data_IF_576804569461
#
_entry.id   IF_576804569461
#
_cell.length_a   1.000
_cell.length_b   1.000
_cell.length_c   1.000
_cell.angle_alpha   90.00
_cell.angle_beta   90.00
_cell.angle_gamma   90.00
#
_symmetry.space_group_name_H-M   'P 1'
#
loop_
_entity.id
_entity.type
_entity.pdbx_description
1 polymer ?
#
# COMPACT_ATOMS: atom_id res chain seq x y z
N UNK A 1 19.78 21.01 -3.05
CA UNK A 1 20.26 20.11 -3.23
C UNK A 1 18.86 18.66 -3.35
N UNK A 2 19.18 17.65 -3.74
CA UNK A 2 18.79 15.98 -3.71
C UNK A 2 18.66 14.99 -3.00
N UNK A 3 18.57 14.96 -1.97
CA UNK A 3 18.91 14.12 -0.60
C UNK A 3 18.55 12.67 -1.07
N UNK A 4 19.67 11.60 -1.26
CA UNK A 4 19.62 10.66 -0.97
C UNK A 4 18.67 10.06 0.68
N UNK A 5 18.28 8.69 0.20
CA UNK A 5 17.98 8.59 1.69
C UNK A 5 18.75 8.25 2.55
N UNK A 6 20.42 7.79 2.78
CA UNK A 6 20.90 8.01 3.88
C UNK A 6 21.21 9.20 4.07
N UNK A 7 21.50 9.87 2.89
CA UNK A 7 21.35 11.44 3.68
C UNK A 7 20.60 12.08 4.14
N UNK A 8 19.27 11.91 3.84
CA UNK A 8 17.83 12.15 4.97
C UNK A 8 18.07 11.45 6.05
N UNK A 9 18.07 10.56 6.43
CA UNK A 9 18.37 9.73 8.10
C UNK A 9 19.21 10.71 8.77
N UNK A 10 20.54 11.13 7.91
CA UNK A 10 21.69 11.81 8.56
C UNK A 10 20.91 13.40 9.04
N UNK A 11 20.26 13.66 8.36
CA UNK A 11 19.28 15.07 8.02
C UNK A 11 18.46 15.19 9.68
N UNK A 12 18.01 14.01 9.40
CA UNK A 12 16.79 13.62 10.75
C UNK A 12 17.51 13.52 12.28
N UNK A 13 18.61 13.02 12.52
CA UNK A 13 19.54 13.45 13.31
C UNK A 13 20.47 14.52 13.69
N UNK A 14 20.72 15.38 12.86
CA UNK A 14 21.26 16.37 12.95
C UNK A 14 20.56 17.58 12.19
N UNK A 15 19.30 18.00 12.28
CA UNK A 15 19.06 19.02 11.36
C UNK A 15 19.69 20.90 11.23
N UNK A 16 20.09 20.77 12.19
CA UNK A 16 20.92 22.05 12.29
C UNK A 16 22.47 22.37 11.94
N UNK A 17 22.27 21.95 9.79
CA UNK A 17 23.44 22.63 9.46
C UNK A 17 22.21 23.85 9.24
N UNK A 18 23.41 24.61 7.92
CA UNK A 18 22.41 25.63 7.37
C UNK A 18 20.81 25.58 6.37
N UNK A 19 20.39 24.36 7.01
CA UNK A 19 19.00 23.95 6.25
C UNK A 19 17.93 24.59 6.30
N UNK A 20 17.16 25.69 5.24
CA UNK A 20 16.06 27.08 5.36
C UNK A 20 14.73 26.01 5.19
N UNK A 21 15.17 25.16 4.04
CA UNK A 21 13.71 24.52 3.63
C UNK A 21 13.54 22.57 3.13
N UNK A 22 12.46 22.47 3.02
CA UNK A 22 12.44 20.73 2.53
C UNK A 22 11.42 21.04 1.45
N UNK A 23 11.73 19.92 0.66
CA UNK A 23 10.65 19.53 -0.32
C UNK A 23 10.12 18.24 -0.59
N UNK A 24 9.06 17.83 -0.15
CA UNK A 24 8.91 16.44 -0.52
C UNK A 24 8.06 16.43 -1.66
N UNK A 25 8.17 15.14 -2.02
CA UNK A 25 7.45 15.59 -3.69
C UNK A 25 7.46 14.11 -4.29
N UNK A 26 6.31 13.39 -4.79
CA UNK A 26 6.35 12.24 -5.55
C UNK A 26 4.94 11.77 -4.74
N UNK A 27 4.40 10.28 -5.63
CA UNK A 27 3.17 9.62 -6.17
C UNK A 27 2.84 9.20 -4.76
N UNK A 28 3.50 8.72 -4.00
CA UNK A 28 3.17 8.10 -2.42
C UNK A 28 2.49 9.48 -1.41
N UNK A 29 2.16 9.49 -0.91
CA UNK A 29 0.84 10.21 0.17
C UNK A 29 1.75 9.38 1.34
N UNK A 30 1.91 8.16 1.49
CA UNK A 30 2.29 7.84 2.40
C UNK A 30 3.56 8.02 3.01
N UNK A 31 4.35 7.74 2.11
CA UNK A 31 5.84 7.96 2.07
C UNK A 31 6.33 9.47 2.63
N UNK A 32 5.47 10.28 1.78
CA UNK A 32 6.10 11.51 2.11
C UNK A 32 5.44 12.10 3.58
N UNK A 33 4.67 11.78 4.37
CA UNK A 33 3.58 11.42 5.67
C UNK A 33 4.66 11.05 6.66
N UNK A 34 5.50 9.57 5.90
CA UNK A 34 6.11 8.86 6.68
C UNK A 34 7.62 9.74 7.02
N UNK A 35 8.24 10.03 6.02
CA UNK A 35 9.40 11.18 6.15
C UNK A 35 8.92 11.99 6.90
N UNK A 36 8.30 13.16 6.62
CA UNK A 36 7.69 14.25 6.88
C UNK A 36 7.51 14.44 8.74
N UNK A 37 7.03 13.08 9.38
CA UNK A 37 6.81 12.76 10.62
C UNK A 37 8.23 12.18 11.38
N UNK A 38 9.08 11.43 10.62
CA UNK A 38 10.26 11.15 11.11
C UNK A 38 11.14 12.66 11.09
N UNK A 39 10.67 13.38 10.38
CA UNK A 39 11.88 14.57 10.48
C UNK A 39 11.35 15.63 12.09
N UNK A 40 10.15 15.78 11.50
CA UNK A 40 9.16 16.07 12.80
C UNK A 40 9.72 15.79 14.15
N UNK A 41 9.74 14.45 14.51
CA UNK A 41 9.76 13.89 15.64
C UNK A 41 11.00 13.90 16.06
N UNK A 42 11.98 13.87 15.07
CA UNK A 42 13.30 13.97 15.98
C UNK A 42 13.96 14.87 15.86
N UNK A 43 13.40 16.39 15.52
CA UNK A 43 13.81 17.98 15.97
C UNK A 43 12.41 18.53 16.65
N UNK A 44 12.57 18.43 17.42
CA UNK A 44 11.45 18.97 18.48
C UNK A 44 11.44 20.60 18.60
N UNK A 45 12.80 20.95 18.42
CA UNK A 45 13.36 22.12 18.75
C UNK A 45 13.07 23.14 17.73
N UNK A 46 12.73 22.82 16.74
CA UNK A 46 12.34 23.32 15.43
C UNK A 46 10.96 23.13 15.64
N UNK A 47 10.19 22.83 16.34
CA UNK A 47 8.58 22.74 16.87
C UNK A 47 8.46 23.72 17.61
N UNK A 48 8.03 24.78 17.57
CA UNK A 48 6.72 26.01 18.86
C UNK A 48 5.64 24.76 18.27
N UNK A 49 5.27 24.70 18.76
CA UNK A 49 3.93 23.37 19.16
C UNK A 49 2.89 22.98 17.79
N UNK A 50 2.77 22.24 17.29
CA UNK A 50 2.32 21.78 16.28
C UNK A 50 2.37 22.42 14.96
N UNK A 51 2.98 21.90 13.49
CA UNK A 51 2.96 22.60 12.00
C UNK A 51 1.64 22.97 11.59
N UNK A 52 1.87 23.92 11.27
CA UNK A 52 0.73 24.61 10.17
C UNK A 52 0.91 24.19 8.62
N UNK A 53 -0.34 23.52 8.61
CA UNK A 53 -0.77 22.51 6.74
C UNK A 53 -1.54 23.93 6.31
N UNK A 54 -1.03 24.37 5.05
CA UNK A 54 -1.93 24.99 4.37
C UNK A 54 -1.79 24.80 3.19
N UNK A 55 -2.74 24.84 2.17
CA UNK A 55 -2.56 24.53 0.51
C UNK A 55 -2.22 25.40 -0.20
N UNK A 56 -1.58 25.56 -0.80
CA UNK A 56 -0.64 26.43 -2.30
C UNK A 56 -1.85 27.37 -2.19
N UNK A 57 -2.51 27.02 -2.88
CA UNK A 57 -4.16 28.35 -3.81
C UNK A 57 -4.22 29.46 -2.54
N UNK A 58 -4.36 28.87 -0.88
CA UNK A 58 -4.85 29.40 -0.06
C UNK A 58 -3.83 30.74 0.28
N UNK A 59 -2.38 30.00 -0.13
CA UNK A 59 -1.63 30.85 0.33
C UNK A 59 -1.34 32.03 -0.53
N UNK A 60 -1.45 31.72 -2.01
CA UNK A 60 -1.48 32.63 -3.06
C UNK A 60 -2.28 33.64 -3.37
N UNK A 61 -3.47 33.21 -2.74
CA UNK A 61 -4.76 33.97 -2.84
C UNK A 61 -4.94 35.23 -2.05
N UNK A 62 -3.76 35.24 -0.73
CA UNK A 62 -3.50 36.30 0.42
C UNK A 62 -2.05 37.22 -0.12
N UNK A 63 -1.92 37.31 -1.73
CA UNK A 63 -1.33 38.08 -2.04
C UNK A 63 0.37 38.23 -1.66
N UNK A 64 0.53 37.01 -1.25
CA UNK A 64 2.17 36.82 -0.64
C UNK A 64 2.32 37.68 0.54
N UNK A 65 0.78 37.09 1.52
CA UNK A 65 1.11 38.14 3.34
C UNK A 65 2.40 36.93 3.36
N UNK A 66 3.92 37.52 3.79
CA UNK A 66 5.14 36.56 4.34
C UNK A 66 4.93 36.90 5.40
N UNK A 67 3.94 37.84 6.05
CA UNK A 67 3.91 38.32 7.72
C UNK A 67 3.42 36.56 8.63
N UNK A 68 2.65 35.63 7.67
CA UNK A 68 2.18 34.53 8.54
C UNK A 68 3.81 33.48 8.17
N UNK A 69 4.75 33.81 7.89
CA UNK A 69 5.81 32.88 8.19
C UNK A 69 7.03 33.45 9.32
N UNK A 70 6.91 34.94 9.30
CA UNK A 70 7.22 35.62 10.33
C UNK A 70 7.07 35.40 11.98
N UNK A 71 5.53 35.15 11.72
CA UNK A 71 4.48 35.27 12.98
C UNK A 71 5.28 34.34 14.10
N UNK A 72 5.85 34.87 15.19
CA UNK A 72 6.18 34.19 15.85
C UNK A 72 4.95 33.88 17.23
N UNK A 73 4.47 32.67 17.70
CA UNK A 73 3.65 32.85 18.46
C UNK A 73 4.01 33.61 19.69
N UNK A 74 2.92 34.23 21.03
CA UNK A 74 3.96 34.78 22.22
C UNK A 74 4.33 33.45 23.13
N UNK A 75 3.81 32.52 23.05
CA UNK A 75 3.65 31.61 24.21
C UNK A 75 4.70 30.15 23.33
N UNK A 76 4.07 29.92 21.98
CA UNK A 76 4.64 28.60 21.86
C UNK A 76 5.95 28.97 21.04
N UNK A 77 7.64 28.28 20.44
CA UNK A 77 8.35 29.01 19.41
C UNK A 77 8.19 29.23 18.52
N UNK A 78 8.69 29.17 17.39
CA UNK A 78 8.31 29.05 15.88
C UNK A 78 7.93 27.92 15.05
N UNK A 79 6.52 29.00 14.76
CA UNK A 79 5.55 27.44 13.74
C UNK A 79 6.48 27.52 13.02
N UNK A 80 6.14 25.80 12.76
CA UNK A 80 6.55 25.43 10.98
C UNK A 80 5.50 25.44 10.38
N UNK A 81 5.23 26.17 8.93
CA UNK A 81 4.66 26.30 8.19
C UNK A 81 4.71 25.05 7.29
N UNK A 82 3.49 24.18 6.79
CA UNK A 82 4.10 22.75 5.73
C UNK A 82 2.71 23.48 4.32
N UNK A 83 3.25 24.14 3.40
CA UNK A 83 2.68 24.32 2.58
C UNK A 83 2.19 22.96 1.59
N UNK A 84 0.92 22.57 1.48
CA UNK A 84 0.73 21.31 0.63
C UNK A 84 0.40 21.75 -0.77
N UNK A 85 -0.13 20.74 -1.36
CA UNK A 85 0.12 21.08 -2.98
C UNK A 85 0.61 21.98 -3.71
N UNK A 86 2.01 21.93 -3.44
CA UNK A 86 3.34 22.47 -4.32
C UNK A 86 3.20 22.36 -5.57
N UNK A 87 3.24 23.59 -6.58
CA UNK A 87 3.66 23.24 -7.85
C UNK A 87 4.45 24.29 -8.30
N UNK A 88 4.87 24.73 -9.71
CA UNK A 88 5.90 25.44 -10.20
C UNK A 88 5.13 26.79 -9.88
N UNK A 89 4.19 26.59 -9.41
CA UNK A 89 3.42 28.21 -9.20
C UNK A 89 3.79 28.93 -7.74
N UNK A 90 4.51 28.13 -6.67
CA UNK A 90 4.87 28.49 -5.77
C UNK A 90 6.11 29.21 -5.69
N UNK A 91 6.71 29.08 -6.63
CA UNK A 91 8.25 29.42 -6.86
C UNK A 91 8.07 31.00 -6.11
N UNK A 92 7.61 31.99 -6.90
CA UNK A 92 8.25 32.95 -6.94
C UNK A 92 8.13 33.43 -5.50
N UNK A 93 6.81 32.69 -4.52
CA UNK A 93 6.83 32.94 -3.21
C UNK A 93 8.38 32.47 -2.15
N UNK A 94 9.03 31.24 -3.08
CA UNK A 94 9.80 30.32 -2.21
C UNK A 94 10.59 31.74 -2.44
N UNK A 95 10.95 32.01 -3.62
CA UNK A 95 12.40 33.09 -3.61
C UNK A 95 12.24 34.19 -3.04
N UNK A 96 10.94 34.74 -2.83
CA UNK A 96 10.59 36.23 -2.16
C UNK A 96 11.06 35.31 -0.23
N UNK A 97 10.41 34.08 0.07
CA UNK A 97 10.94 33.62 1.70
C UNK A 97 12.86 33.56 1.75
N UNK A 98 12.91 33.09 0.55
CA UNK A 98 14.59 32.80 0.87
C UNK A 98 14.75 34.30 0.93
N UNK A 99 14.87 35.13 0.20
CA UNK A 99 15.05 36.72 -0.04
C UNK A 99 15.35 37.18 1.60
N UNK A 100 14.17 37.10 2.20
CA UNK A 100 13.76 37.62 2.96
C UNK A 100 14.06 36.72 4.73
N UNK A 101 15.10 36.03 4.20
CA UNK A 101 15.01 35.01 5.47
C UNK A 101 14.55 34.43 6.40
N UNK A 102 13.30 34.21 5.85
CA UNK A 102 12.43 33.58 6.26
C UNK A 102 12.71 32.17 7.42
N UNK A 103 11.84 31.93 8.16
CA UNK A 103 11.72 30.93 9.32
C UNK A 103 11.99 29.32 8.49
N UNK A 104 12.14 28.29 9.14
CA UNK A 104 12.01 27.36 8.52
C UNK A 104 10.86 27.24 7.72
N UNK A 105 10.74 26.49 6.39
CA UNK A 105 9.25 26.13 5.70
C UNK A 105 9.81 24.40 5.47
N UNK A 106 8.71 23.79 5.07
CA UNK A 106 8.53 22.61 4.30
C UNK A 106 7.44 23.14 3.33
N UNK A 107 8.11 22.22 2.49
CA UNK A 107 6.63 22.15 0.98
C UNK A 107 6.55 20.22 0.45
N UNK A 108 5.14 20.33 0.37
CA UNK A 108 5.01 18.68 -0.27
C UNK A 108 4.20 19.40 -1.62
N UNK A 109 4.66 18.57 -2.57
CA UNK A 109 3.76 18.44 -3.98
C UNK A 109 3.24 17.01 -4.18
N UNK A 110 2.11 16.85 -4.44
CA UNK A 110 1.77 15.76 -4.42
C UNK A 110 2.18 14.44 -5.53
N UNK A 111 2.62 15.51 -6.55
CA UNK A 111 3.10 14.58 -7.98
C UNK A 111 4.77 13.92 -8.09
N UNK A 112 4.92 13.29 -9.30
CA UNK A 112 6.28 13.13 -10.01
C UNK A 112 6.36 14.59 -10.40
N UNK A 113 7.98 15.30 -9.43
CA UNK A 113 8.77 16.81 -10.25
C UNK A 113 9.58 15.99 -11.06
N UNK A 114 9.23 16.57 -12.66
CA UNK A 114 10.06 16.09 -13.72
C UNK A 114 11.61 16.92 -13.43
N UNK A 115 12.67 16.66 -13.72
CA UNK A 115 14.00 17.61 -13.60
C UNK A 115 13.81 18.54 -14.16
N UNK A 116 12.93 18.53 -15.69
CA UNK A 116 12.86 20.60 -15.75
C UNK A 116 11.91 20.94 -14.94
N UNK A 117 10.98 20.83 -13.77
CA UNK A 117 10.45 21.59 -13.28
C UNK A 117 11.19 23.00 -12.62
N UNK A 118 10.33 23.82 -12.22
CA UNK A 118 10.91 25.07 -12.08
C UNK A 118 11.32 25.25 -10.27
N UNK A 119 10.38 24.65 -9.61
CA UNK A 119 10.27 24.16 -8.11
C UNK A 119 11.48 23.03 -7.53
N UNK A 120 11.60 22.03 -8.70
CA UNK A 120 12.47 20.76 -8.34
C UNK A 120 13.70 21.37 -8.58
N UNK A 121 13.92 22.54 -9.97
CA UNK A 121 15.44 23.10 -10.04
C UNK A 121 15.84 24.47 -9.04
N UNK A 122 14.91 24.86 -8.15
CA UNK A 122 14.59 25.91 -7.36
C UNK A 122 15.75 25.36 -5.95
N UNK A 123 14.97 24.06 -5.23
CA UNK A 123 15.47 22.88 -4.29
C UNK A 123 16.82 22.30 -4.55
N UNK A 124 16.81 21.87 -6.14
CA UNK A 124 18.30 21.09 -6.28
C UNK A 124 19.27 21.91 -5.93
N UNK A 125 19.12 23.26 -7.07
CA UNK A 125 19.97 24.24 -7.25
C UNK A 125 20.58 25.24 -5.74
N UNK A 126 19.89 25.19 -4.98
CA UNK A 126 19.70 25.92 -3.74
C UNK A 126 20.88 25.91 -2.52
N UNK A 127 22.06 26.10 -1.52
CA UNK A 127 22.91 25.75 -0.98
C UNK A 127 22.04 24.71 0.27
N UNK A 128 20.99 25.81 0.63
CA UNK A 128 20.40 25.19 2.35
C UNK A 128 18.73 24.87 2.03
N UNK A 129 18.22 24.69 0.53
CA UNK A 129 17.33 23.85 0.16
C UNK A 129 17.36 22.22 -0.01
N UNK A 130 16.79 21.70 0.35
CA UNK A 130 16.34 20.15 -0.53
C UNK A 130 15.87 19.40 -0.80
N UNK A 131 15.58 18.79 -1.86
CA UNK A 131 14.19 17.67 -2.51
C UNK A 131 14.50 16.70 -1.95
N UNK A 132 13.57 16.17 -1.68
CA UNK A 132 13.48 14.32 -1.16
C UNK A 132 12.24 13.86 -1.90
N UNK A 133 12.60 12.89 -2.44
CA UNK A 133 11.99 12.28 -3.44
C UNK A 133 11.15 10.89 -2.48
N UNK A 134 9.50 11.00 -2.71
CA UNK A 134 9.10 10.31 -2.16
C UNK A 134 7.91 8.87 -3.44
N UNK A 135 8.64 7.97 -3.86
CA UNK A 135 8.02 7.41 -4.52
C UNK A 135 7.67 5.71 -4.29
N UNK A 136 6.87 5.45 -4.55
CA UNK A 136 6.46 4.03 -4.67
C UNK A 136 7.81 3.29 -4.23
N UNK A 137 8.36 2.12 -3.43
CA UNK A 137 9.69 1.35 -3.43
C UNK A 137 8.83 0.49 -4.56
N UNK A 138 10.01 0.10 -5.08
CA UNK A 138 10.25 -1.42 -5.36
C UNK A 138 10.46 -2.23 -4.48
N UNK A 139 10.12 -3.82 -4.67
CA UNK A 139 10.18 -4.76 -3.66
C UNK A 139 11.28 -4.76 -3.06
N UNK A 140 12.56 -4.41 -3.38
CA UNK A 140 14.00 -4.63 -2.71
C UNK A 140 14.24 -3.27 -2.26
N UNK A 141 13.09 -2.47 -2.33
CA UNK A 141 13.06 -0.88 -1.41
C UNK A 141 12.87 -1.21 -0.36
N UNK A 142 11.28 -2.16 -0.68
CA UNK A 142 10.55 -2.13 0.72
C UNK A 142 11.11 -2.99 1.81
N UNK A 143 11.94 -4.19 1.05
CA UNK A 143 12.36 -5.23 1.90
C UNK A 143 13.71 -4.78 2.75
N UNK A 144 14.29 -3.56 2.34
CA UNK A 144 15.46 -2.75 2.83
C UNK A 144 14.68 -2.27 4.04
N UNK A 145 13.26 -1.29 3.33
CA UNK A 145 13.03 -0.77 4.88
C UNK A 145 12.53 -1.30 5.25
N UNK A 146 11.54 -2.48 5.72
CA UNK A 146 11.25 -2.90 6.61
C UNK A 146 12.16 -3.62 7.05
N UNK A 147 13.61 -4.33 7.29
CA UNK A 147 14.54 -4.25 7.80
C UNK A 147 15.03 -3.29 8.85
N UNK A 148 14.88 -2.11 8.14
CA UNK A 148 15.75 -0.78 8.87
C UNK A 148 14.66 -0.70 9.73
N UNK A 149 13.22 -0.43 9.87
CA UNK A 149 12.14 -0.46 10.89
C UNK A 149 12.70 -1.67 12.04
N UNK A 150 12.99 -2.68 11.66
CA UNK A 150 13.20 -3.87 12.63
C UNK A 150 14.22 -3.98 13.24
N UNK A 151 15.37 -3.02 12.91
CA UNK A 151 16.95 -2.70 13.90
C UNK A 151 16.13 -1.45 14.45
N UNK A 152 15.89 -0.59 13.84
CA UNK A 152 15.40 0.47 14.69
C UNK A 152 14.66 0.17 15.96
N UNK A 153 13.38 -0.82 16.06
CA UNK A 153 12.88 -1.31 17.18
C UNK A 153 13.64 -2.20 18.11
N UNK A 154 15.03 -2.66 17.57
CA UNK A 154 15.72 -3.55 18.12
C UNK A 154 14.80 -4.58 18.27
N UNK A 155 14.49 -5.46 17.23
CA UNK A 155 13.87 -6.71 16.69
C UNK A 155 14.43 -7.16 15.77
N UNK A 156 14.60 -8.64 15.97
CA UNK A 156 15.44 -9.03 15.13
C UNK A 156 13.91 -10.53 13.73
N UNK A 157 14.41 -10.53 12.32
CA UNK A 157 13.50 -11.59 11.85
C UNK A 157 14.55 -11.99 10.59
N UNK A 158 13.78 -13.21 9.99
CA UNK A 158 14.65 -13.56 8.82
C UNK A 158 14.38 -12.82 7.63
N UNK A 159 15.03 -12.74 6.89
CA UNK A 159 14.98 -12.07 5.13
C UNK A 159 14.12 -12.76 4.80
N UNK A 160 13.52 -13.58 4.68
CA UNK A 160 12.25 -14.50 4.52
C UNK A 160 11.21 -13.95 4.95
N UNK A 161 10.77 -13.47 5.98
CA UNK A 161 9.88 -13.19 6.83
C UNK A 161 9.70 -11.59 6.29
N UNK A 162 11.06 -11.09 6.08
CA UNK A 162 10.67 -9.64 5.68
C UNK A 162 10.07 -9.73 4.13
N UNK A 163 11.25 -10.40 2.90
CA UNK A 163 9.76 -11.04 2.06
C UNK A 163 8.47 -10.83 2.05
N UNK A 164 7.86 -11.74 2.80
CA UNK A 164 6.81 -11.91 2.87
C UNK A 164 5.71 -10.99 3.29
N UNK A 165 6.50 -10.29 4.88
CA UNK A 165 5.68 -9.24 5.22
C UNK A 165 5.73 -8.22 3.88
N UNK A 166 6.48 -7.79 2.94
CA UNK A 166 6.38 -7.42 1.71
C UNK A 166 5.34 -7.14 0.95
N UNK A 167 5.45 -8.64 0.48
CA UNK A 167 4.53 -9.35 -0.65
C UNK A 167 3.39 -9.43 0.05
N UNK A 168 2.87 -9.53 1.65
CA UNK A 168 1.47 -9.35 2.22
C UNK A 168 1.04 -7.96 1.60
N UNK A 169 1.62 -7.10 2.48
CA UNK A 169 1.25 -5.63 2.26
C UNK A 169 1.62 -4.65 1.37
N UNK A 170 2.46 -4.64 0.37
CA UNK A 170 2.52 -4.62 -0.83
C UNK A 170 1.44 -3.67 -1.39
N UNK A 171 0.10 -3.41 -1.27
CA UNK A 171 -0.26 -3.22 -2.43
C UNK A 171 -1.39 -2.06 -1.41
N UNK A 172 -0.86 -1.85 -0.18
CA UNK A 172 -0.91 -0.12 0.46
C UNK A 172 -0.18 0.12 1.39
N UNK A 173 0.93 1.25 1.32
CA UNK A 173 2.20 1.38 2.23
C UNK A 173 1.07 2.03 3.47
N UNK A 174 0.29 2.44 3.38
CA UNK A 174 -0.69 2.52 4.88
C UNK A 174 -0.89 1.26 5.39
N UNK A 175 -1.48 0.50 4.93
CA UNK A 175 -1.91 -0.94 5.54
C UNK A 175 -0.69 -1.83 5.96
N UNK A 176 0.60 -1.32 5.39
CA UNK A 176 1.91 -1.99 5.30
C UNK A 176 2.74 -1.31 7.01
N UNK A 177 2.23 -0.13 7.59
CA UNK A 177 2.58 0.45 8.50
C UNK A 177 1.54 -0.10 9.53
N UNK A 178 0.23 0.09 9.53
CA UNK A 178 -0.71 -0.78 10.27
C UNK A 178 -0.23 -2.64 11.25
N UNK A 179 0.13 -3.04 10.26
CA UNK A 179 0.43 -4.73 10.46
C UNK A 179 1.61 -4.51 10.86
N UNK A 180 2.65 -3.95 10.67
CA UNK A 180 4.18 -3.64 11.06
C UNK A 180 3.90 -3.26 12.77
N UNK A 181 2.77 -2.41 12.82
CA UNK A 181 2.85 -1.47 14.38
C UNK A 181 2.07 -2.72 14.96
N UNK A 182 1.16 -3.56 14.69
CA UNK A 182 0.51 -4.75 14.98
C UNK A 182 1.59 -5.74 15.45
N UNK A 183 1.95 -6.37 14.58
CA UNK A 183 3.14 -7.05 14.65
C UNK A 183 4.32 -7.24 15.92
N UNK A 184 4.82 -5.40 15.83
CA UNK A 184 5.42 -5.33 16.89
C UNK A 184 4.81 -5.37 18.55
N UNK A 185 3.31 -4.62 18.27
CA UNK A 185 2.99 -4.86 19.82
C UNK A 185 2.87 -6.19 19.95
N UNK A 186 1.82 -7.33 18.88
CA UNK A 186 1.89 -8.49 19.49
C UNK A 186 3.48 -9.39 19.98
N UNK A 187 4.78 -8.50 19.18
CA UNK A 187 5.84 -9.25 20.00
C UNK A 187 5.77 -9.23 21.29
N UNK A 188 5.66 -7.41 21.85
CA UNK A 188 6.10 -7.14 22.87
C UNK A 188 7.37 -7.00 23.60
N UNK A 189 7.69 -8.05 24.76
CA UNK A 189 9.43 -8.48 24.90
C UNK A 189 10.04 -9.25 24.12
N UNK A 190 9.20 -9.80 22.88
CA UNK A 190 9.72 -10.76 22.23
C UNK A 190 10.81 -10.23 20.85
N UNK A 191 12.14 -11.01 21.03
CA UNK A 191 12.84 -10.44 20.46
C UNK A 191 13.05 -10.55 18.96
N UNK A 192 12.63 -11.55 18.53
CA UNK A 192 12.66 -12.38 17.13
C UNK A 192 11.45 -12.85 16.84
N UNK A 193 11.19 -12.40 15.34
CA UNK A 193 9.68 -12.92 14.65
C UNK A 193 10.12 -14.19 14.11
N UNK A 194 9.65 -15.02 14.06
CA UNK A 194 9.10 -15.89 13.24
C UNK A 194 7.88 -16.79 12.52
N UNK A 195 7.83 -17.12 11.89
CA UNK A 195 6.81 -17.48 10.54
C UNK A 195 5.40 -17.99 11.47
N UNK A 196 5.34 -18.47 12.52
CA UNK A 196 4.49 -18.79 13.67
C UNK A 196 3.87 -17.96 14.14
N UNK A 197 4.09 -16.82 14.68
CA UNK A 197 3.86 -15.17 14.49
C UNK A 197 2.85 -14.61 13.81
N UNK A 198 3.81 -14.67 12.86
CA UNK A 198 3.43 -13.90 11.42
C UNK A 198 2.10 -14.50 11.27
N UNK A 199 1.26 -16.13 10.89
CA UNK A 199 0.55 -16.86 11.09
C UNK A 199 -0.59 -16.49 12.00
N UNK A 200 -0.05 -15.90 13.51
CA UNK A 200 -1.49 -16.10 14.31
C UNK A 200 -1.41 -14.51 14.31
N UNK A 201 -0.85 -13.01 13.92
CA UNK A 201 -1.21 -11.90 13.60
C UNK A 201 -1.54 -11.88 12.39
N UNK A 202 -1.51 -12.25 11.36
CA UNK A 202 -2.37 -12.07 10.63
C UNK A 202 -3.53 -13.59 10.37
N UNK A 203 -4.38 -13.58 11.34
CA UNK A 203 -5.44 -14.02 11.41
C UNK A 203 -6.33 -13.14 10.12
N UNK A 204 -6.28 -13.75 8.73
CA UNK A 204 -6.51 -13.72 7.64
C UNK A 204 -7.72 -13.17 7.72
N UNK A 205 -8.45 -12.44 8.44
CA UNK A 205 -10.27 -11.90 9.02
C UNK A 205 -11.33 -11.89 8.20
N UNK A 206 -11.18 -12.27 6.66
CA UNK A 206 -11.92 -12.21 6.15
C UNK A 206 -12.21 -12.31 4.17
N UNK A 207 -10.48 -12.01 4.16
CA UNK A 207 -10.40 -12.64 2.72
C UNK A 207 -9.59 -13.90 2.69
N UNK A 208 -9.13 -14.69 3.71
CA UNK A 208 -8.87 -15.88 3.17
C UNK A 208 -9.94 -17.26 3.59
N UNK A 209 -11.01 -16.43 4.12
CA UNK A 209 -11.75 -17.32 4.05
C UNK A 209 -12.54 -17.99 3.07
N UNK A 210 -13.21 -16.70 2.78
CA UNK A 210 -13.35 -16.53 1.71
C UNK A 210 -12.70 -17.38 0.02
N UNK A 211 -11.61 -16.89 -0.01
CA UNK A 211 -10.40 -17.46 -0.97
C UNK A 211 -10.02 -18.82 -0.67
N UNK A 212 -10.27 -19.47 0.29
CA UNK A 212 -9.81 -20.61 0.70
C UNK A 212 -10.95 -21.73 0.37
N UNK A 213 -12.43 -21.09 0.46
CA UNK A 213 -13.43 -21.97 -0.10
C UNK A 213 -13.33 -21.26 -1.73
N UNK A 214 -13.04 -20.40 -2.15
CA UNK A 214 -12.58 -20.33 -3.57
C UNK A 214 -11.98 -21.86 -4.18
N UNK A 215 -10.41 -21.39 -3.51
CA UNK A 215 -9.55 -22.47 -3.36
C UNK A 215 -9.85 -23.87 -3.68
N UNK A 216 -10.56 -23.81 -2.75
CA UNK A 216 -11.07 -25.94 -2.41
C UNK A 216 -12.12 -26.00 -3.69
N UNK A 217 -12.49 -25.13 -3.98
CA UNK A 217 -13.96 -25.56 -5.23
C UNK A 217 -12.88 -25.78 -6.06
N UNK A 218 -11.90 -24.67 -6.53
CA UNK A 218 -11.20 -24.54 -7.60
C UNK A 218 -10.39 -25.85 -7.86
N UNK A 219 -9.63 -26.25 -6.70
CA UNK A 219 -9.10 -27.33 -6.40
C UNK A 219 -9.57 -28.86 -6.36
N UNK A 220 -10.94 -28.67 -6.50
CA UNK A 220 -11.76 -29.71 -6.35
C UNK A 220 -11.93 -30.43 -5.41
N UNK A 221 -11.21 -30.20 -3.95
CA UNK A 221 -10.87 -30.86 -2.84
C UNK A 221 -12.15 -30.56 -1.81
N UNK A 222 -13.44 -31.79 -1.81
CA UNK A 222 -14.55 -31.67 -1.45
C UNK A 222 -14.42 -31.58 0.55
N UNK A 223 -13.30 -32.28 0.99
CA UNK A 223 -13.18 -32.13 2.13
C UNK A 223 -12.87 -30.69 2.65
N UNK A 224 -11.97 -29.68 1.95
CA UNK A 224 -11.84 -28.92 2.42
C UNK A 224 -12.99 -27.69 2.49
N UNK A 225 -13.09 -27.92 1.06
CA UNK A 225 -14.15 -26.46 0.78
C UNK A 225 -15.18 -27.10 2.03
N UNK A 226 -15.90 -28.39 2.06
CA UNK A 226 -16.85 -28.31 3.63
C UNK A 226 -16.37 -27.95 4.42
N UNK A 227 -15.48 -27.97 5.01
CA UNK A 227 -14.60 -27.37 6.19
C UNK A 227 -14.24 -26.05 5.97
N UNK A 228 -14.14 -25.14 4.71
CA UNK A 228 -14.30 -23.67 4.58
C UNK A 228 -15.49 -23.03 4.50
N UNK A 229 -16.42 -23.82 4.49
CA UNK A 229 -18.00 -23.49 4.11
C UNK A 229 -18.43 -22.97 5.49
N UNK A 230 -18.35 -24.66 6.37
CA UNK A 230 -18.40 -24.45 7.61
C UNK A 230 -17.89 -23.06 8.59
N UNK A 231 -16.79 -22.27 8.34
CA UNK A 231 -16.21 -21.31 9.05
C UNK A 231 -16.91 -19.99 8.33
N UNK A 232 -17.74 -19.95 7.30
CA UNK A 232 -18.02 -18.88 7.13
C UNK A 232 -19.02 -18.24 8.23
N UNK A 233 -18.68 -17.00 8.17
CA UNK A 233 -19.53 -16.15 9.46
C UNK A 233 -20.67 -15.72 9.25
N UNK A 234 -21.54 -15.22 9.41
CA UNK A 234 -22.76 -14.59 9.02
C UNK A 234 -22.76 -13.31 8.63
N UNK A 235 -21.53 -12.52 8.78
CA UNK A 235 -21.23 -11.39 8.19
C UNK A 235 -20.47 -11.21 6.96
N UNK A 236 -20.31 -12.60 6.16
CA UNK A 236 -19.82 -13.21 4.76
C UNK A 236 -20.83 -12.79 4.05
N UNK A 237 -20.22 -11.48 3.03
CA UNK A 237 -20.64 -11.44 1.42
C UNK A 237 -20.72 -12.45 0.69
N UNK A 238 -21.78 -13.06 0.56
CA UNK A 238 -21.69 -14.03 -0.61
C UNK A 238 -21.72 -13.64 -1.70
N UNK A 239 -21.71 -12.24 -1.98
CA UNK A 239 -21.63 -11.80 -3.33
C UNK A 239 -20.24 -11.68 -3.68
N UNK A 240 -19.72 -11.45 -2.91
CA UNK A 240 -17.82 -10.90 -2.82
C UNK A 240 -17.37 -12.13 -2.98
N UNK A 241 -17.81 -13.13 -2.02
CA UNK A 241 -16.93 -14.60 -2.82
C UNK A 241 -17.17 -14.88 -4.12
N UNK A 242 -18.65 -14.71 -4.86
CA UNK A 242 -18.58 -15.13 -5.81
C UNK A 242 -17.93 -14.26 -6.98
N UNK A 243 -18.01 -13.05 -6.62
CA UNK A 243 -17.01 -12.28 -7.71
C UNK A 243 -15.69 -12.32 -7.69
N UNK A 244 -15.38 -12.94 -6.56
CA UNK A 244 -13.73 -14.07 -6.35
C UNK A 244 -13.45 -14.72 -7.12
N UNK A 245 -14.40 -16.12 -6.71
CA UNK A 245 -14.42 -17.55 -7.70
C UNK A 245 -14.64 -16.63 -9.34
N UNK A 246 -15.73 -15.83 -9.49
CA UNK A 246 -15.57 -15.04 -11.18
C UNK A 246 -14.39 -14.69 -11.46
N UNK A 247 -13.76 -14.19 -10.75
CA UNK A 247 -12.18 -13.40 -10.59
C UNK A 247 -11.14 -14.29 -11.33
N UNK A 248 -10.79 -15.30 -10.37
CA UNK A 248 -10.32 -16.69 -10.50
C UNK A 248 -10.75 -17.37 -11.71
N UNK A 249 -11.67 -18.01 -12.39
CA UNK A 249 -12.36 -18.49 -13.49
C UNK A 249 -12.16 -18.23 -14.44
N UNK A 250 -12.29 -16.72 -14.66
CA UNK A 250 -11.63 -15.81 -15.61
C UNK A 250 -10.03 -15.97 -16.10
N UNK A 251 -9.29 -15.87 -15.29
CA UNK A 251 -8.17 -16.14 -15.33
C UNK A 251 -7.46 -17.48 -15.72
N UNK A 252 -8.46 -18.32 -15.22
CA UNK A 252 -8.08 -19.54 -15.61
C UNK A 252 -8.52 -20.02 -17.11
N UNK A 253 -9.28 -19.33 -17.39
CA UNK A 253 -10.37 -18.92 -18.74
C UNK A 253 -9.44 -18.73 -19.58
N UNK A 254 -8.76 -17.90 -19.40
CA UNK A 254 -8.11 -16.81 -20.22
C UNK A 254 -6.56 -16.74 -20.61
N UNK A 255 -6.20 -17.59 -19.64
CA UNK A 255 -4.78 -18.42 -20.02
C UNK A 255 -4.84 -20.25 -20.40
N UNK A 256 -5.98 -20.84 -20.21
CA UNK A 256 -6.36 -22.06 -20.61
C UNK A 256 -6.79 -21.66 -22.30
N UNK A 257 -7.34 -20.77 -22.84
CA UNK A 257 -7.55 -20.03 -23.95
C UNK A 257 -6.13 -20.28 -24.91
N UNK A 258 -5.63 -19.42 -24.36
CA UNK A 258 -3.99 -19.27 -24.98
C UNK A 258 -3.09 -20.74 -25.33
N UNK A 259 -3.41 -21.41 -24.06
CA UNK A 259 -2.96 -23.06 -23.89
C UNK A 259 -3.53 -23.71 -25.34
N UNK A 260 -5.06 -23.47 -25.37
CA UNK A 260 -5.51 -24.35 -26.83
C UNK A 260 -5.59 -23.45 -27.94
N UNK A 261 -5.20 -22.42 -28.09
CA UNK A 261 -3.96 -21.24 -29.11
C UNK A 261 -3.01 -21.91 -29.43
N UNK A 262 -1.94 -22.72 -28.74
CA UNK A 262 -0.64 -23.28 -29.31
C UNK A 262 0.18 -22.66 -28.57
N UNK A 263 -0.16 -21.41 -27.37
CA UNK A 263 0.95 -20.75 -26.84
C UNK A 263 1.50 -21.38 -25.29
N UNK A 264 2.87 -21.27 -25.33
CA UNK A 264 3.49 -22.28 -24.23
C UNK A 264 3.05 -21.59 -22.94
N UNK A 265 2.43 -22.49 -22.09
CA UNK A 265 2.45 -22.00 -20.28
C UNK A 265 3.08 -20.99 -19.91
N UNK A 266 4.46 -20.60 -20.16
CA UNK A 266 4.97 -19.65 -19.41
C UNK A 266 4.84 -18.05 -19.82
N UNK A 267 4.47 -18.45 -21.01
CA UNK A 267 3.81 -16.80 -21.83
C UNK A 267 2.75 -16.62 -21.62
N UNK A 268 1.72 -17.70 -21.73
CA UNK A 268 0.23 -17.28 -21.49
C UNK A 268 -0.10 -16.69 -19.90
N UNK A 269 0.39 -17.24 -18.93
CA UNK A 269 0.51 -16.74 -17.42
C UNK A 269 1.33 -15.18 -17.25
N UNK A 270 2.17 -15.15 -18.71
CA UNK A 270 2.64 -13.77 -18.29
C UNK A 270 1.38 -12.52 -18.89
N UNK A 271 0.54 -12.82 -19.55
CA UNK A 271 -0.36 -11.70 -20.13
C UNK A 271 -1.23 -11.86 -19.08
N UNK A 272 -1.41 -11.66 -17.89
CA UNK A 272 -2.62 -11.97 -16.96
C UNK A 272 -2.23 -10.49 -15.91
N UNK A 273 -3.18 -10.22 -16.23
CA UNK A 273 -3.00 -8.52 -15.31
C UNK A 273 -3.89 -8.66 -14.24
N UNK A 274 -3.78 -8.49 -12.81
CA UNK A 274 -2.28 -8.61 -12.28
C UNK A 274 -1.70 -9.49 -12.47
N UNK A 275 -0.49 -9.67 -12.19
CA UNK A 275 1.07 -11.13 -12.61
C UNK A 275 0.48 -11.64 -11.34
N UNK A 276 0.63 -13.20 -11.83
CA UNK A 276 0.52 -13.93 -10.98
C UNK A 276 1.74 -13.58 -10.11
N UNK A 277 1.78 -13.80 -8.40
CA UNK A 277 2.68 -13.84 -7.23
C UNK A 277 3.63 -15.22 -7.31
N UNK A 278 4.32 -15.05 -7.01
CA UNK A 278 5.37 -16.22 -7.02
C UNK A 278 4.88 -17.60 -5.76
N UNK A 279 4.10 -17.21 -5.14
CA UNK A 279 3.68 -18.28 -4.36
C UNK A 279 2.05 -18.81 -4.67
N UNK A 280 1.64 -18.06 -5.60
CA UNK A 280 0.38 -18.60 -6.19
C UNK A 280 0.74 -19.02 -7.82
N UNK A 281 1.37 -19.45 -8.14
CA UNK A 281 2.02 -19.84 -9.26
C UNK A 281 1.94 -21.53 -9.13
N UNK A 282 1.86 -22.15 -8.51
CA UNK A 282 1.68 -23.71 -8.03
C UNK A 282 0.43 -23.98 -7.86
N UNK A 283 -0.53 -22.95 -7.12
CA UNK A 283 -1.72 -22.99 -7.14
C UNK A 283 -2.68 -23.18 -8.23
N UNK A 284 -2.11 -21.83 -8.56
CA UNK A 284 -3.11 -21.70 -10.31
C UNK A 284 -2.26 -22.60 -11.45
N UNK A 285 -1.36 -23.60 -11.46
CA UNK A 285 -0.92 -24.08 -12.22
C UNK A 285 -1.84 -25.57 -11.86
N UNK A 286 -2.37 -26.05 -10.83
CA UNK A 286 -2.87 -27.43 -10.57
C UNK A 286 -4.51 -26.62 -10.70
N UNK A 287 -4.78 -25.74 -10.34
CA UNK A 287 -6.58 -25.35 -10.89
C UNK A 287 -6.68 -25.11 -12.32
N UNK A 288 -5.64 -24.90 -13.27
CA UNK A 288 -6.12 -24.58 -14.56
C UNK A 288 -5.87 -26.06 -15.00
N UNK A 289 -5.07 -27.10 -14.91
CA UNK A 289 -5.51 -28.49 -15.36
C UNK A 289 -6.56 -29.37 -14.85
N UNK A 290 -7.21 -28.93 -13.63
CA UNK A 290 -8.27 -29.67 -13.09
C UNK A 290 -9.41 -29.35 -13.85
N UNK A 291 -9.67 -27.87 -14.75
CA UNK A 291 -10.74 -27.63 -15.40
C UNK A 291 -10.91 -27.35 -17.10
N UNK A 292 -11.68 -27.87 -17.73
CA UNK A 292 -11.86 -27.60 -18.93
C UNK A 292 -12.53 -26.29 -19.59
N UNK A 293 -11.80 -25.98 -20.50
CA UNK A 293 -12.93 -24.35 -21.04
C UNK A 293 -14.24 -24.28 -20.76
N UNK A 294 -15.03 -25.41 -21.35
CA UNK A 294 -16.16 -25.20 -21.36
C UNK A 294 -16.78 -25.63 -19.97
N UNK A 295 -16.18 -26.47 -18.82
CA UNK A 295 -16.29 -26.46 -17.68
C UNK A 295 -16.63 -24.69 -16.93
N UNK A 296 -15.31 -24.22 -17.54
CA UNK A 296 -15.30 -22.79 -16.77
C UNK A 296 -16.36 -22.00 -16.64
N UNK A 297 -17.00 -21.97 -18.40
CA UNK A 297 -17.87 -21.20 -19.30
C UNK A 297 -18.90 -21.28 -18.45
N UNK A 298 -19.50 -22.75 -18.58
CA UNK A 298 -20.26 -23.42 -17.70
C UNK A 298 -21.04 -22.59 -16.38
N UNK A 299 -19.85 -22.64 -15.63
CA UNK A 299 -19.60 -22.07 -14.13
C UNK A 299 -19.96 -20.75 -14.07
N UNK A 300 -18.71 -20.04 -14.85
CA UNK A 300 -19.18 -18.42 -15.24
C UNK A 300 -20.60 -17.88 -15.31
N UNK A 301 -21.61 -18.85 -16.34
CA UNK A 301 -23.13 -18.62 -16.62
C UNK A 301 -23.96 -18.90 -15.40
N UNK A 302 -23.05 -20.00 -14.65
CA UNK A 302 -23.85 -20.44 -13.27
C UNK A 302 -23.90 -19.52 -12.25
N UNK A 303 -22.76 -18.53 -12.00
CA UNK A 303 -22.88 -17.79 -10.87
C UNK A 303 -23.10 -16.50 -11.22
N UNK A 304 -23.56 -16.06 -12.48
CA UNK A 304 -24.66 -14.85 -12.76
C UNK A 304 -25.66 -15.10 -12.34
N UNK A 305 -26.52 -16.54 -12.78
CA UNK A 305 -27.85 -16.58 -12.38
C UNK A 305 -27.77 -16.63 -10.44
N UNK A 306 -27.00 -17.38 -10.05
CA UNK A 306 -26.92 -17.33 -8.70
C UNK A 306 -26.56 -15.90 -7.71
N UNK A 307 -25.89 -15.25 -8.24
CA UNK A 307 -25.65 -13.56 -8.18
C UNK A 307 -26.83 -13.09 -8.11
N UNK A 308 -27.71 -12.96 -9.19
CA UNK A 308 -28.77 -12.82 -9.29
C UNK A 308 -30.17 -13.40 -8.70
N UNK A 309 -30.36 -14.57 -8.32
CA UNK A 309 -31.00 -15.13 -7.08
C UNK A 309 -30.79 -14.54 -5.89
N UNK A 310 -29.56 -14.14 -5.33
CA UNK A 310 -29.30 -13.89 -3.89
C UNK A 310 -29.70 -12.40 -3.99
N UNK A 311 -29.08 -11.76 -4.87
CA UNK A 311 -29.50 -10.15 -4.65
C UNK A 311 -31.23 -10.15 -5.00
N UNK A 312 -31.95 -10.91 -5.19
CA UNK A 312 -33.46 -11.08 -5.43
C UNK A 312 -33.66 -11.50 -3.90
N UNK A 313 -33.65 -12.94 -3.22
CA UNK A 313 -33.86 -13.54 -2.15
C UNK A 313 -32.59 -13.71 -0.99
N UNK A 314 -32.64 -12.23 -0.60
CA UNK A 314 -31.59 -12.06 0.50
C UNK A 314 -32.04 -12.84 2.16
N UNK A 315 -33.21 -13.71 2.33
CA UNK A 315 -33.72 -14.28 3.06
C UNK A 315 -32.68 -15.53 3.38
N UNK A 316 -32.61 -16.07 1.81
CA UNK A 316 -32.46 -17.50 1.96
C UNK A 316 -31.36 -17.51 1.25
N UNK A 317 -30.52 -16.49 1.37
CA UNK A 317 -28.90 -16.45 0.25
C UNK A 317 -28.06 -17.06 0.29
N UNK A 318 -28.12 -17.93 1.54
CA UNK A 318 -27.05 -18.50 2.25
C UNK A 318 -27.42 -20.10 1.96
N UNK A 319 -28.28 -20.63 1.79
CA UNK A 319 -28.83 -22.00 0.97
C UNK A 319 -28.87 -21.84 0.02
N UNK A 320 -28.65 -20.63 -0.94
CA UNK A 320 -29.05 -20.83 -2.45
C UNK A 320 -27.23 -20.75 -2.49
N UNK A 321 -26.61 -20.26 -1.48
CA UNK A 321 -25.13 -19.93 -1.77
C UNK A 321 -24.38 -21.50 -1.54
N UNK A 322 -24.66 -22.22 -0.34
CA UNK A 322 -24.10 -23.24 -0.02
C UNK A 322 -24.43 -24.46 -1.29
N UNK A 323 -25.88 -24.66 -1.67
CA UNK A 323 -26.16 -25.19 -2.54
C UNK A 323 -25.27 -25.14 -4.06
N UNK A 324 -24.70 -24.08 -4.44
CA UNK A 324 -24.12 -23.42 -5.64
C UNK A 324 -22.54 -24.74 -5.80
N UNK A 325 -22.15 -24.13 -4.33
CA UNK A 325 -20.97 -24.73 -4.27
C UNK A 325 -21.22 -26.29 -3.99
N UNK A 326 -21.65 -26.82 -3.58
CA UNK A 326 -21.89 -28.45 -2.88
C UNK A 326 -22.64 -29.07 -4.30
N UNK A 327 -23.19 -28.43 -4.96
CA UNK A 327 -23.92 -28.98 -6.48
C UNK A 327 -22.67 -29.96 -7.40
N UNK A 328 -21.64 -29.21 -7.34
CA UNK A 328 -20.35 -30.38 -8.24
C UNK A 328 -19.98 -31.46 -7.39
N UNK A 329 -20.30 -31.62 -6.34
CA UNK A 329 -19.84 -32.85 -5.51
C UNK A 329 -21.06 -34.16 -5.35
N UNK A 330 -22.07 -33.92 -5.89
CA UNK A 330 -23.36 -34.85 -5.70
C UNK A 330 -23.28 -35.23 -7.51
N UNK A 331 -22.51 -35.20 -8.49
CA UNK A 331 -22.65 -35.57 -9.51
C UNK A 331 -21.43 -36.18 -9.67
N UNK A 332 -20.49 -36.50 -9.21
CA UNK A 332 -19.97 -37.47 -9.56
C UNK A 332 -19.31 -38.71 -8.03
#
# INVERSE_FOLDING_TARGET
MKLSPDSFFKLCKDPLGETRSLLFYGNSEFWVQSKMDCFLKNNPTIIGFQPRTIPQDLVLENKKDLSLFFTKDFFSGPEIIIITQATDKIVPLVEDLDSQSAPFFLLHARDYLKPVSKLRKLYEGHPQFFSIPCYDLSSAELEKEIRNIFTQRRKKTSSELIRQIGNFFHSSPETLKSELEKIFTYMGSKEILEMADLKNLISFSGQTEASDLVDSFLERDKKKLITCMNRLDESTSYISVLRMLTLSLSRLHHVKSELNSGNPLERSIKILTPPLLFHEQGTFKKQLFLWSQEEMESILKEITKIEISIKLNSKVAKEIFEFFFLKPLVLV
#
